data_IF_323103832099
#
_entry.id   IF_323103832099
#
_cell.length_a   1.000
_cell.length_b   1.000
_cell.length_c   1.000
_cell.angle_alpha   90.00
_cell.angle_beta   90.00
_cell.angle_gamma   90.00
#
_symmetry.space_group_name_H-M   'P 1'
#
loop_
_entity.id
_entity.type
_entity.pdbx_description
1 polymer ?
#
# COMPACT_ATOMS: atom_id res chain seq x y z
N UNK A 1 -10.26 1.01 20.82
CA UNK A 1 -9.70 1.84 19.97
C UNK A 1 -9.41 1.11 18.37
N UNK A 2 -10.16 1.82 17.56
CA UNK A 2 -9.89 0.95 16.49
C UNK A 2 -9.03 1.66 15.91
N UNK A 3 -7.49 1.05 15.31
CA UNK A 3 -6.84 1.48 14.41
C UNK A 3 -7.00 1.49 13.07
N UNK A 4 -7.59 2.89 12.89
CA UNK A 4 -8.36 2.86 10.80
C UNK A 4 -6.67 3.08 9.72
N UNK A 5 -6.56 1.87 9.26
CA UNK A 5 -5.49 2.02 7.94
C UNK A 5 -5.99 3.42 7.25
N UNK A 6 -5.26 4.18 6.93
CA UNK A 6 -5.78 5.29 6.08
C UNK A 6 -4.57 5.18 4.65
N UNK A 7 -5.34 5.65 3.68
CA UNK A 7 -4.33 5.84 2.71
C UNK A 7 -3.07 6.58 2.76
N UNK A 8 -3.02 7.23 3.86
CA UNK A 8 -1.48 8.10 3.94
C UNK A 8 -0.73 7.27 4.82
N UNK A 9 -0.80 6.59 5.56
CA UNK A 9 0.17 5.13 6.67
C UNK A 9 0.72 4.05 5.50
N UNK A 10 -0.23 4.40 3.97
CA UNK A 10 0.52 2.86 3.21
C UNK A 10 1.02 3.68 2.51
N UNK A 11 1.19 5.06 1.90
CA UNK A 11 2.17 5.64 1.18
C UNK A 11 3.91 6.02 2.49
N UNK A 12 3.23 6.50 3.27
CA UNK A 12 4.47 7.02 4.40
C UNK A 12 5.29 5.37 4.20
N UNK A 13 4.51 4.11 4.64
CA UNK A 13 5.24 2.88 4.86
C UNK A 13 5.93 2.24 3.01
N UNK A 14 5.43 2.33 2.16
CA UNK A 14 5.85 2.57 0.99
C UNK A 14 6.98 3.15 0.34
N UNK A 15 6.95 4.48 0.89
CA UNK A 15 7.74 5.46 0.61
C UNK A 15 9.09 5.45 1.40
N UNK A 16 8.72 4.61 2.34
CA UNK A 16 10.17 4.05 3.14
C UNK A 16 10.48 3.16 3.02
N UNK A 17 10.12 1.80 2.29
CA UNK A 17 10.40 0.92 2.14
C UNK A 17 10.81 0.97 0.45
N UNK A 18 10.29 1.55 -0.35
CA UNK A 18 11.43 1.87 -1.69
C UNK A 18 12.31 2.89 -2.16
N UNK A 19 11.80 3.54 -0.80
CA UNK A 19 13.44 4.96 -0.88
C UNK A 19 12.70 5.86 -2.03
N UNK A 20 11.45 5.81 -2.07
CA UNK A 20 10.84 7.05 -2.84
C UNK A 20 9.50 7.85 -2.67
N UNK A 21 9.13 8.69 -3.14
CA UNK A 21 7.79 9.60 -2.86
C UNK A 21 6.78 8.97 -3.51
N UNK A 22 5.72 8.73 -3.30
CA UNK A 22 4.49 7.73 -3.63
C UNK A 22 3.32 9.00 -3.33
N UNK A 23 2.19 9.14 -4.33
CA UNK A 23 1.17 10.12 -3.69
C UNK A 23 0.02 9.07 -3.85
N UNK A 24 -1.37 9.29 -2.86
CA UNK A 24 -1.77 8.91 -2.39
C UNK A 24 -3.29 8.17 -3.79
N UNK A 25 -2.45 9.01 -4.91
CA UNK A 25 -3.10 8.48 -6.21
C UNK A 25 -2.65 7.25 -7.01
N UNK A 26 -1.58 7.04 -6.50
CA UNK A 26 -0.53 5.99 -7.00
C UNK A 26 -1.07 4.81 -5.73
N UNK A 27 -1.76 4.86 -4.66
CA UNK A 27 -1.84 3.86 -3.99
C UNK A 27 -4.08 3.78 -4.27
N UNK A 28 -4.07 2.58 -4.77
CA UNK A 28 -5.83 2.01 -5.04
C UNK A 28 -6.61 1.54 -3.91
N UNK A 29 -6.54 2.53 -3.07
CA UNK A 29 -7.13 1.89 -1.46
C UNK A 29 -8.76 2.66 -1.77
N UNK A 30 -9.83 1.57 -2.41
CA UNK A 30 -11.26 2.46 -2.43
C UNK A 30 -11.94 2.83 -0.83
N UNK A 31 -11.29 1.82 0.10
CA UNK A 31 -12.18 2.15 1.41
C UNK A 31 -10.71 1.77 2.61
N UNK A 32 -10.97 2.89 3.44
CA UNK A 32 -10.55 2.41 4.70
C UNK A 32 -10.23 1.33 5.67
N UNK A 33 -9.19 0.35 5.42
CA UNK A 33 -9.20 -0.68 5.97
C UNK A 33 -9.28 -0.45 7.63
N UNK A 34 -10.69 -0.67 7.95
CA UNK A 34 -11.36 -0.94 9.15
C UNK A 34 -11.41 -2.03 9.75
N UNK A 35 -11.20 -3.33 8.88
CA UNK A 35 -11.50 -4.81 9.04
C UNK A 35 -10.30 -5.54 9.35
N UNK A 36 -9.91 -6.33 10.08
CA UNK A 36 -9.22 -7.16 10.49
C UNK A 36 -8.45 -8.38 9.13
N UNK A 37 -7.50 -8.24 8.75
CA UNK A 37 -7.28 -9.05 7.44
C UNK A 37 -6.18 -8.93 6.78
N UNK A 38 -6.02 -9.40 5.92
CA UNK A 38 -4.73 -9.55 4.46
C UNK A 38 -5.25 -8.85 3.74
N UNK A 39 -4.83 -7.71 3.28
CA UNK A 39 -5.37 -6.38 2.05
C UNK A 39 -4.51 -6.61 0.87
N UNK A 40 -4.48 -6.89 -0.15
CA UNK A 40 -3.81 -6.61 -1.17
C UNK A 40 -4.29 -5.47 -2.46
N UNK A 41 -3.45 -4.25 -1.70
CA UNK A 41 -3.96 -2.80 -2.07
C UNK A 41 -3.04 -2.56 -3.41
N UNK A 42 -3.55 -2.88 -5.22
CA UNK A 42 -2.87 -2.56 -6.15
C UNK A 42 -2.36 -1.60 -6.06
N UNK A 43 -1.02 -1.16 -6.84
CA UNK A 43 -0.41 0.13 -6.63
C UNK A 43 -0.15 0.72 -8.23
N UNK A 44 -0.03 1.99 -8.62
CA UNK A 44 -0.09 2.14 -9.49
C UNK A 44 1.43 3.22 -9.74
N UNK A 45 2.96 2.22 -9.82
CA UNK A 45 3.78 3.41 -9.99
C UNK A 45 4.12 3.39 -11.49
N UNK A 46 4.70 4.84 -11.39
CA UNK A 46 5.41 4.57 -12.65
C UNK A 46 6.66 3.78 -12.90
N UNK A 47 6.74 3.27 -14.55
CA UNK A 47 7.81 2.52 -14.73
C UNK A 47 8.89 2.48 -14.54
N UNK A 48 9.36 4.02 -14.16
CA UNK A 48 10.60 4.19 -13.34
C UNK A 48 11.14 3.17 -12.09
N UNK A 49 10.08 2.53 -11.08
CA UNK A 49 10.68 1.30 -10.51
C UNK A 49 10.61 0.45 -11.36
N UNK A 50 11.90 -0.24 -10.77
CA UNK A 50 11.90 -1.70 -11.30
C UNK A 50 11.15 -3.04 -10.47
N UNK A 51 10.38 -3.99 -11.51
CA UNK A 51 9.29 -4.82 -10.56
C UNK A 51 9.97 -5.73 -9.98
N UNK A 52 10.23 -6.74 -9.21
CA UNK A 52 10.87 -7.89 -9.14
C UNK A 52 10.44 -9.14 -10.50
N UNK A 53 11.31 -9.66 -10.80
CA UNK A 53 10.64 -10.63 -11.86
C UNK A 53 9.49 -11.75 -11.58
N UNK A 54 8.66 -11.38 -12.33
CA UNK A 54 7.57 -11.79 -12.27
C UNK A 54 6.03 -11.52 -11.73
N UNK A 55 6.59 -9.94 -11.06
CA UNK A 55 5.42 -8.92 -11.19
C UNK A 55 4.91 -8.21 -11.84
N UNK A 56 3.61 -8.66 -12.56
CA UNK A 56 2.83 -7.18 -13.17
C UNK A 56 2.85 -6.12 -12.77
N UNK A 57 2.25 -6.23 -11.37
CA UNK A 57 2.10 -4.79 -10.91
C UNK A 57 2.56 -4.75 -9.46
N UNK A 58 2.74 -3.42 -9.00
CA UNK A 58 2.84 -3.76 -7.42
C UNK A 58 1.72 -3.67 -6.56
N UNK A 59 2.10 -4.55 -6.06
CA UNK A 59 0.86 -4.80 -5.11
C UNK A 59 1.29 -4.55 -3.18
N UNK A 60 0.76 -3.60 -2.78
CA UNK A 60 0.53 -3.86 -0.76
C UNK A 60 0.17 -4.51 -0.49
N UNK A 61 0.70 -5.01 0.67
CA UNK A 61 0.81 -6.34 1.31
C UNK A 61 -0.14 -5.67 2.42
N UNK A 62 -1.09 -5.00 3.13
CA UNK A 62 -1.35 -4.46 4.22
C UNK A 62 -1.90 -5.28 4.79
N UNK A 63 -1.45 -5.80 6.17
CA UNK A 63 -1.57 -6.51 7.51
C UNK A 63 -2.51 -6.00 8.46
N UNK A 64 -3.98 -5.28 8.66
CA UNK A 64 -4.63 -5.31 9.76
C UNK A 64 -5.04 -6.16 10.71
N UNK A 65 -4.12 -6.17 11.70
CA UNK A 65 -4.10 -7.22 12.83
C UNK A 65 -5.21 -6.22 14.42
N UNK A 66 -5.42 -6.90 14.72
CA UNK A 66 -6.25 -6.86 16.14
C UNK A 66 -4.90 -6.53 16.92
N UNK A 67 -4.95 -5.84 17.80
CA UNK A 67 -4.41 -5.91 19.17
C UNK A 67 -5.25 -6.67 20.09
#
# INVERSE_FOLDING_TARGET
MHSKFHKDDGILKVSRQLSISIEPENLHLPSPLSAFGEYEVPMRFPKAIPLPEGKVQWTLNVKVRGK
#
